data_IF_446225387646
#
_entry.id   IF_446225387646
#
_cell.length_a   1.000
_cell.length_b   1.000
_cell.length_c   1.000
_cell.angle_alpha   90.00
_cell.angle_beta   90.00
_cell.angle_gamma   90.00
#
_symmetry.space_group_name_H-M   'P 1'
#
loop_
_entity.id
_entity.type
_entity.pdbx_description
1 polymer ?
#
# COMPACT_ATOMS: atom_id res chain seq x y z
N UNK A 1 22.11 -10.54 21.73
CA UNK A 1 21.24 -10.26 20.66
C UNK A 1 19.73 -9.95 21.65
N UNK A 2 18.66 -8.96 21.32
CA UNK A 2 17.79 -8.62 21.24
C UNK A 2 16.72 -8.51 20.28
N UNK A 3 15.77 -9.41 20.40
CA UNK A 3 14.90 -9.80 19.00
C UNK A 3 14.21 -8.70 19.15
N UNK A 4 14.15 -7.67 17.37
CA UNK A 4 13.41 -6.50 17.86
C UNK A 4 12.43 -6.78 16.58
N UNK A 5 11.46 -7.11 17.74
CA UNK A 5 9.88 -7.01 17.27
C UNK A 5 9.66 -6.48 16.23
N UNK A 6 9.05 -7.08 15.01
CA UNK A 6 8.51 -5.86 13.78
C UNK A 6 7.34 -5.71 14.17
N UNK A 7 7.33 -4.37 14.24
CA UNK A 7 5.79 -3.82 14.42
C UNK A 7 5.20 -3.21 12.93
N UNK A 8 4.77 -4.43 12.31
CA UNK A 8 4.18 -4.46 11.08
C UNK A 8 2.80 -4.12 11.34
N UNK A 9 2.79 -2.56 11.20
CA UNK A 9 1.20 -2.37 11.44
C UNK A 9 0.23 -1.94 10.29
N UNK A 10 0.88 -2.53 9.08
CA UNK A 10 -0.29 -3.35 8.03
C UNK A 10 0.69 -4.16 7.36
N UNK A 11 -0.29 -5.31 7.00
CA UNK A 11 -0.04 -5.80 5.83
C UNK A 11 -0.27 -5.63 4.25
N UNK A 12 0.00 -5.75 3.20
CA UNK A 12 -0.46 -5.42 2.13
C UNK A 12 -0.28 -6.82 1.55
N UNK A 13 -1.30 -7.17 0.77
CA UNK A 13 -1.31 -8.93 0.19
C UNK A 13 -2.12 -8.13 -1.07
N UNK A 14 -0.85 -9.00 -2.16
CA UNK A 14 -1.27 -8.25 -3.39
C UNK A 14 -0.61 -9.92 -4.42
N UNK A 15 -1.47 -10.05 -4.93
CA UNK A 15 -1.62 -10.85 -6.25
C UNK A 15 -1.23 -10.43 -7.59
N UNK A 16 -0.18 -10.95 -8.01
CA UNK A 16 0.96 -9.73 -9.00
C UNK A 16 0.07 -9.43 -10.78
N UNK A 17 1.29 -8.31 -10.49
CA UNK A 17 0.34 -7.27 -11.60
C UNK A 17 1.42 -6.88 -12.29
N UNK A 18 0.84 -6.84 -14.06
CA UNK A 18 1.92 -6.06 -15.09
C UNK A 18 1.33 -4.80 -14.68
N UNK A 19 2.75 -3.82 -14.82
CA UNK A 19 2.50 -2.44 -14.40
C UNK A 19 2.00 -1.75 -15.46
N UNK A 20 1.09 -1.47 -15.79
CA UNK A 20 0.40 -0.18 -16.70
C UNK A 20 0.56 0.80 -16.18
N UNK A 21 0.45 1.90 -17.15
CA UNK A 21 1.35 3.00 -16.04
C UNK A 21 -0.15 3.87 -16.62
N UNK A 22 -0.72 4.43 -15.95
CA UNK A 22 -2.03 5.24 -15.69
C UNK A 22 -1.92 6.02 -14.67
N UNK A 23 -2.95 5.28 -13.47
CA UNK A 23 -3.08 6.41 -12.53
C UNK A 23 -1.83 6.68 -11.33
N UNK A 24 -1.23 5.01 -11.18
CA UNK A 24 -0.06 5.23 -10.72
C UNK A 24 0.71 6.03 -10.38
N UNK A 25 1.12 6.57 -11.69
CA UNK A 25 2.12 7.78 -11.19
C UNK A 25 1.40 9.29 -10.46
N UNK A 26 0.56 9.35 -10.99
CA UNK A 26 -0.77 10.52 -10.95
C UNK A 26 -0.72 10.32 -9.10
N UNK A 27 -1.16 9.35 -8.48
CA UNK A 27 -0.95 9.17 -7.43
C UNK A 27 0.12 9.24 -6.50
N UNK A 28 1.20 9.06 -7.46
CA UNK A 28 2.32 9.14 -6.74
C UNK A 28 3.02 10.72 -6.75
N UNK A 29 2.68 11.04 -7.89
CA UNK A 29 2.62 12.52 -8.01
C UNK A 29 2.02 13.57 -6.93
N UNK A 30 0.96 13.26 -6.87
CA UNK A 30 0.08 13.69 -5.46
C UNK A 30 0.28 13.50 -4.15
N UNK A 31 1.42 13.23 -3.86
CA UNK A 31 2.12 13.06 -2.48
C UNK A 31 2.52 14.53 -2.23
N UNK A 32 2.20 14.97 -1.08
CA UNK A 32 3.02 16.65 -0.70
C UNK A 32 4.57 16.79 -0.36
N UNK A 33 5.12 15.33 0.03
CA UNK A 33 5.85 15.14 1.09
C UNK A 33 7.44 14.32 -0.79
N UNK A 34 8.42 14.71 -0.02
CA UNK A 34 9.88 14.64 -0.65
C UNK A 34 9.94 13.09 -0.49
N UNK A 35 10.15 12.28 -1.25
CA UNK A 35 10.49 10.73 -0.96
C UNK A 35 11.99 10.61 -0.38
N UNK A 36 12.38 9.77 0.61
CA UNK A 36 13.73 9.72 0.55
C UNK A 36 14.12 8.59 -0.09
N UNK A 37 15.46 8.21 -0.14
CA UNK A 37 16.59 7.19 -0.72
C UNK A 37 15.63 5.83 -0.50
N UNK A 38 15.40 5.78 0.48
CA UNK A 38 15.31 4.50 1.19
C UNK A 38 13.78 4.16 0.50
N UNK A 39 12.94 5.04 0.77
CA UNK A 39 11.32 4.81 0.44
C UNK A 39 10.97 4.87 -1.50
N UNK A 40 12.33 5.53 -1.87
CA UNK A 40 12.61 5.42 -3.75
C UNK A 40 13.25 3.69 -3.95
N UNK A 41 14.08 3.25 -3.41
CA UNK A 41 14.70 2.24 -3.48
C UNK A 41 13.42 0.98 -3.29
N UNK A 42 13.07 1.04 -2.18
CA UNK A 42 11.83 0.18 -1.48
C UNK A 42 10.76 -0.54 -2.74
N UNK A 43 10.27 1.06 -3.23
CA UNK A 43 9.47 0.98 -4.05
C UNK A 43 9.56 0.30 -5.67
N UNK A 44 10.65 0.73 -5.99
CA UNK A 44 11.75 0.41 -7.50
C UNK A 44 11.69 -1.10 -7.14
N UNK A 45 12.05 -1.47 -5.80
CA UNK A 45 12.36 -2.98 -5.74
C UNK A 45 11.05 -4.10 -6.09
N UNK A 46 9.57 -3.32 -5.14
CA UNK A 46 7.97 -3.72 -5.08
C UNK A 46 8.31 -3.77 -6.70
N UNK A 47 8.42 -2.73 -7.36
CA UNK A 47 7.85 -3.13 -8.82
C UNK A 47 8.70 -4.55 -9.39
N UNK A 48 9.88 -4.29 -9.39
CA UNK A 48 10.59 -5.42 -9.66
C UNK A 48 9.66 -6.91 -9.26
N UNK A 49 9.38 -7.39 -7.85
CA UNK A 49 8.97 -8.28 -7.20
C UNK A 49 7.67 -8.58 -8.20
N UNK A 50 6.79 -7.05 -8.20
CA UNK A 50 5.62 -7.54 -9.15
C UNK A 50 5.30 -8.06 -10.33
N UNK A 51 6.85 -7.90 -11.33
CA UNK A 51 6.85 -8.06 -12.05
C UNK A 51 6.99 -9.52 -12.78
N UNK A 52 7.42 -10.28 -11.02
CA UNK A 52 8.21 -11.47 -11.40
C UNK A 52 6.50 -12.60 -11.52
N UNK A 53 6.57 -13.54 -12.24
CA UNK A 53 5.62 -14.74 -11.87
C UNK A 53 5.19 -15.47 -10.70
N UNK A 54 6.22 -15.29 -9.75
CA UNK A 54 5.92 -15.75 -8.28
C UNK A 54 5.81 -14.66 -7.64
N UNK A 55 4.96 -14.86 -6.97
CA UNK A 55 3.54 -14.04 -5.82
C UNK A 55 5.40 -13.21 -4.61
N UNK A 56 4.88 -12.02 -4.53
CA UNK A 56 5.44 -11.08 -3.96
C UNK A 56 5.61 -11.15 -2.46
N UNK A 57 6.45 -11.71 -1.40
CA UNK A 57 6.26 -12.09 -0.11
C UNK A 57 7.76 -10.83 0.10
N UNK A 58 7.16 -9.90 0.42
CA UNK A 58 8.21 -8.83 1.51
C UNK A 58 7.69 -8.20 2.26
N UNK A 59 8.37 -7.75 3.61
CA UNK A 59 8.43 -7.39 4.66
C UNK A 59 9.36 -5.99 4.53
N UNK A 60 8.47 -4.60 4.29
CA UNK A 60 8.64 -3.33 4.56
C UNK A 60 8.87 -2.85 6.29
N UNK A 61 10.61 -3.09 6.53
CA UNK A 61 10.59 -2.49 8.02
C UNK A 61 11.04 -0.96 7.89
N UNK A 62 10.78 -0.44 8.71
CA UNK A 62 10.83 1.18 9.36
C UNK A 62 10.03 1.81 10.21
N UNK A 63 10.81 2.63 10.95
CA UNK A 63 10.53 3.39 11.92
C UNK A 63 8.95 3.35 11.74
N UNK A 64 7.90 4.57 13.17
CA UNK A 64 7.18 4.95 12.95
C UNK A 64 6.96 6.79 12.41
N UNK A 65 5.71 6.49 11.50
CA UNK A 65 6.19 7.97 10.55
C UNK A 65 7.34 7.88 9.26
N UNK A 66 8.09 6.98 8.86
CA UNK A 66 8.45 6.40 7.72
C UNK A 66 8.02 6.39 6.30
N UNK A 67 6.45 6.83 6.36
CA UNK A 67 6.45 6.59 4.98
C UNK A 67 5.69 4.99 5.02
N UNK A 68 5.22 3.95 5.60
CA UNK A 68 5.20 3.05 5.40
C UNK A 68 3.62 2.66 4.85
N UNK A 69 2.74 3.58 5.12
CA UNK A 69 1.27 3.25 4.71
C UNK A 69 1.77 4.12 3.06
N UNK A 70 2.47 4.99 2.73
CA UNK A 70 2.41 5.57 1.59
C UNK A 70 2.99 4.41 0.16
N UNK A 71 4.29 3.65 0.92
CA UNK A 71 4.35 2.44 0.18
C UNK A 71 3.78 1.82 -0.22
N UNK A 72 2.60 1.49 0.92
CA UNK A 72 1.80 0.01 0.97
C UNK A 72 0.51 1.02 -0.50
N UNK A 73 0.05 1.98 -0.15
CA UNK A 73 -0.76 2.59 -0.48
C UNK A 73 -0.61 2.64 -2.25
N UNK A 74 0.95 3.03 -2.29
CA UNK A 74 1.28 3.16 -4.07
C UNK A 74 1.40 1.67 -4.41
N UNK A 75 1.71 0.72 -3.54
CA UNK A 75 1.76 -0.31 -4.05
C UNK A 75 0.04 -1.25 -4.71
N UNK A 76 -1.03 -0.78 -3.67
CA UNK A 76 -2.39 -1.47 -3.73
C UNK A 76 -2.15 -0.74 -5.12
N UNK A 77 -2.19 0.68 -5.60
CA UNK A 77 -2.93 1.47 -6.52
C UNK A 77 -2.09 1.35 -7.81
N UNK A 78 -0.62 0.30 -7.73
CA UNK A 78 -0.26 -0.16 -8.76
C UNK A 78 -0.76 -1.36 -9.35
N UNK A 79 -1.31 -2.49 -8.08
CA UNK A 79 -1.93 -3.76 -7.86
C UNK A 79 -3.31 -3.36 -9.44
N UNK A 80 -4.09 -2.20 -8.48
CA UNK A 80 -5.61 -2.06 -9.19
C UNK A 80 -5.15 -1.35 -10.40
N UNK A 81 -4.08 -0.86 -11.20
CA UNK A 81 -3.99 -0.18 -11.97
C UNK A 81 -3.78 -1.41 -13.45
N UNK A 82 -3.54 -2.53 -12.98
CA UNK A 82 -2.59 -3.58 -13.41
C UNK A 82 -3.86 -4.69 -13.40
N UNK A 83 -5.24 -3.89 -12.96
CA UNK A 83 -6.53 -4.73 -12.99
C UNK A 83 -6.61 -5.81 -12.17
N UNK A 84 -5.88 -6.20 -10.81
CA UNK A 84 -5.64 -6.90 -9.91
C UNK A 84 -6.76 -6.21 -8.84
N UNK A 85 -6.68 -6.95 -8.00
CA UNK A 85 -7.35 -6.32 -6.47
C UNK A 85 -6.18 -6.61 -5.33
N UNK A 86 -6.05 -5.08 -4.25
CA UNK A 86 -5.37 -5.16 -3.24
C UNK A 86 -6.27 -5.79 -1.87
N UNK A 87 -5.68 -6.17 -0.81
CA UNK A 87 -6.10 -6.15 0.69
C UNK A 87 -5.19 -5.39 1.66
N UNK A 88 -5.34 -4.26 2.17
CA UNK A 88 -4.96 -4.23 3.46
C UNK A 88 -5.42 -4.66 4.78
N UNK A 89 -4.49 -4.93 5.07
CA UNK A 89 -5.01 -5.34 7.29
C UNK A 89 -4.26 -4.46 8.07
N UNK A 90 -5.30 -4.48 8.53
CA UNK A 90 -4.78 -3.71 9.94
C UNK A 90 -5.02 -4.25 11.21
N UNK A 91 -4.36 -4.26 12.32
CA UNK A 91 -4.31 -5.00 13.68
C UNK A 91 -5.13 -4.44 14.16
N UNK A 92 -6.52 -3.07 14.43
CA UNK A 92 -7.21 -2.76 14.89
C UNK A 92 -8.28 -2.26 13.97
N UNK A 93 -9.79 -2.20 14.47
CA UNK A 93 -10.44 -1.42 13.69
C UNK A 93 -10.62 0.05 13.22
N UNK A 94 -10.47 0.66 14.47
CA UNK A 94 -9.71 2.09 14.37
C UNK A 94 -8.51 2.81 13.21
N UNK A 95 -7.35 1.56 13.08
CA UNK A 95 -6.57 1.77 12.15
C UNK A 95 -7.05 1.23 10.75
N UNK A 96 -7.97 0.64 10.85
CA UNK A 96 -8.78 0.14 9.70
C UNK A 96 -9.18 1.27 9.01
N UNK A 97 -10.32 2.29 9.97
CA UNK A 97 -11.37 3.42 9.37
C UNK A 97 -10.34 4.50 9.49
N UNK A 98 -9.00 4.74 9.95
CA UNK A 98 -8.42 5.93 9.91
C UNK A 98 -7.36 5.50 8.44
N UNK A 99 -6.93 4.53 8.30
CA UNK A 99 -6.32 4.44 6.79
C UNK A 99 -7.53 4.51 5.60
N UNK A 100 -8.80 3.72 5.69
CA UNK A 100 -9.90 4.14 4.87
C UNK A 100 -10.23 5.41 4.49
N UNK A 101 -10.30 6.24 5.74
CA UNK A 101 -10.74 7.43 5.67
C UNK A 101 -9.78 8.69 4.35
N UNK A 102 -8.33 7.93 5.52
CA UNK A 102 -7.24 9.01 4.92
C UNK A 102 -7.12 8.24 2.72
N UNK A 103 -7.16 7.14 2.34
CA UNK A 103 -6.93 6.49 1.12
C UNK A 103 -8.25 6.61 0.51
N UNK A 104 -9.35 7.02 0.73
CA UNK A 104 -10.59 7.42 0.34
C UNK A 104 -10.50 8.88 -0.09
N UNK A 105 -9.84 9.59 0.49
CA UNK A 105 -9.71 11.44 0.23
C UNK A 105 -8.89 11.27 -0.87
N UNK A 106 -7.58 10.22 -0.50
CA UNK A 106 -6.18 10.78 -1.62
C UNK A 106 -6.50 9.92 -3.06
N UNK A 107 -7.68 9.01 -2.96
CA UNK A 107 -8.22 8.13 -3.93
C UNK A 107 -9.20 8.56 -4.98
N UNK A 108 -9.80 9.90 -4.02
CA UNK A 108 -11.08 10.44 -5.08
C UNK A 108 -11.34 10.74 -6.23
N UNK A 109 -9.85 10.88 -6.80
CA UNK A 109 -9.88 11.21 -8.05
C UNK A 109 -9.97 10.13 -9.16
N UNK A 110 -9.66 9.12 -8.79
CA UNK A 110 -9.65 7.99 -9.41
C UNK A 110 -10.64 6.83 -9.67
N UNK A 111 -10.44 6.16 -10.68
CA UNK A 111 -11.20 5.11 -10.74
C UNK A 111 -11.28 3.99 -10.20
N UNK A 112 -10.73 3.79 -8.77
CA UNK A 112 -10.50 2.96 -7.71
C UNK A 112 -11.77 2.84 -6.75
N UNK A 113 -12.72 1.86 -6.73
CA UNK A 113 -13.52 1.52 -5.73
C UNK A 113 -12.59 0.85 -4.16
N UNK A 114 -12.96 1.56 -3.50
CA UNK A 114 -12.41 1.56 -1.56
C UNK A 114 -13.57 1.33 -1.27
N UNK A 115 -13.61 -0.07 -0.47
CA UNK A 115 -14.40 -0.78 0.54
C UNK A 115 -13.43 -0.76 2.00
N UNK A 116 -14.16 -1.09 3.24
CA UNK A 116 -13.68 -1.22 4.40
C UNK A 116 -14.02 -2.20 4.75
N UNK A 117 -14.31 -2.90 5.18
CA UNK A 117 -14.30 -4.60 6.17
C UNK A 117 -14.03 -4.32 7.51
N UNK A 118 -14.90 -4.58 8.61
CA UNK A 118 -14.66 -4.13 9.89
C UNK A 118 -15.89 -5.04 10.67
N UNK A 119 -15.51 -5.46 11.58
CA UNK A 119 -17.03 -5.89 12.65
C UNK A 119 -17.81 -4.87 13.47
N UNK A 120 -17.35 -3.36 13.14
CA UNK A 120 -18.38 -2.36 13.17
C UNK A 120 -19.28 -1.94 12.07
N UNK A 121 -18.90 -2.34 10.67
CA UNK A 121 -19.88 -2.32 9.94
C UNK A 121 -20.86 -3.42 9.67
N UNK A 122 -22.13 -2.74 9.52
CA UNK A 122 -23.04 -3.52 9.56
C UNK A 122 -23.64 -3.77 8.01
N UNK A 123 -24.11 -5.00 7.74
CA UNK A 123 -24.55 -5.18 6.33
C UNK A 123 -25.52 -4.30 5.38
#
# INVERSE_FOLDING_TARGET
MPTKIPFSNSVLVLFGASITKTFSREVSSSFPFEETPDQLQTLEDIKKDLSLEKPMDRIVCGDVGFGKTEIALRTAVMAADSGFQAAFLCPTTILAHQHYSNFKERLKKYPINLALLSRLQSK
#
